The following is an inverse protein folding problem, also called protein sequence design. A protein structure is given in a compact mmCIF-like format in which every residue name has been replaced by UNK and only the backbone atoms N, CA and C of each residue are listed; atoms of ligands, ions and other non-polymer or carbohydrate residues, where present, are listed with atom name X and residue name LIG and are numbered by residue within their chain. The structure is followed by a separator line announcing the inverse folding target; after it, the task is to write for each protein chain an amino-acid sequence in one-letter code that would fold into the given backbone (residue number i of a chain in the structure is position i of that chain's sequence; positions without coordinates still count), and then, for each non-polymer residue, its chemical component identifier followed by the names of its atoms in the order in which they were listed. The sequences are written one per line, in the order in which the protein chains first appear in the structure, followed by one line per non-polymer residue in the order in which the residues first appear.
data_IF_041249646490
#
_entry.id   IF_041249646490
#
_cell.length_a   1.000
_cell.length_b   1.000
_cell.length_c   1.000
_cell.angle_alpha   90.00
_cell.angle_beta   90.00
_cell.angle_gamma   90.00
#
_symmetry.space_group_name_H-M   'P 1'
#
loop_
_entity.id
_entity.type
_entity.pdbx_description
1 polymer ?
#
# COMPACT_ATOMS: atom_id res chain seq x y z
N UNK A 1 -1.97 -17.76 22.12
CA UNK A 1 -1.38 -17.10 23.41
C UNK A 1 0.53 -17.49 22.75
N UNK A 2 0.67 -16.35 21.88
CA UNK A 2 2.05 -16.11 21.74
C UNK A 2 2.53 -14.86 20.80
N UNK A 3 2.21 -13.86 21.68
CA UNK A 3 2.44 -12.70 21.34
C UNK A 3 3.83 -11.71 22.45
N UNK A 4 4.59 -12.59 21.56
CA UNK A 4 6.18 -11.66 22.50
C UNK A 4 5.95 -10.99 21.70
N UNK A 5 6.37 -9.35 22.69
CA UNK A 5 6.57 -8.66 21.93
C UNK A 5 7.33 -7.98 21.09
N UNK A 6 6.99 -8.28 19.72
CA UNK A 6 8.19 -7.61 18.67
C UNK A 6 8.56 -6.20 18.88
N UNK A 7 10.75 -6.41 18.70
CA UNK A 7 11.49 -5.45 18.91
C UNK A 7 10.81 -3.90 18.63
N UNK A 8 10.07 -3.51 17.15
CA UNK A 8 9.69 -2.72 16.40
C UNK A 8 8.64 -1.96 16.33
N UNK A 9 7.78 -1.56 17.80
CA UNK A 9 6.60 -0.74 18.03
C UNK A 9 6.18 0.47 17.47
N UNK A 10 5.78 0.50 16.18
CA UNK A 10 5.68 1.93 15.81
C UNK A 10 3.68 2.42 15.83
N UNK A 11 3.85 3.78 15.76
CA UNK A 11 2.74 4.73 16.36
C UNK A 11 2.41 4.74 14.24
N UNK A 12 0.76 4.55 14.06
CA UNK A 12 0.75 4.52 12.50
C UNK A 12 1.11 5.90 12.07
N UNK A 13 0.56 6.68 12.78
CA UNK A 13 0.84 8.33 12.03
C UNK A 13 2.91 8.76 11.32
N UNK A 14 3.69 7.92 12.17
CA UNK A 14 4.88 8.57 11.60
C UNK A 14 5.46 7.57 10.55
N UNK A 15 4.96 6.51 10.38
CA UNK A 15 5.81 5.15 10.00
C UNK A 15 5.64 4.71 8.09
N UNK A 16 4.67 5.68 8.06
CA UNK A 16 4.57 5.41 6.27
C UNK A 16 6.12 6.18 5.74
N UNK A 17 6.65 6.93 6.04
CA UNK A 17 7.89 7.78 5.29
C UNK A 17 9.12 7.40 6.08
N UNK A 18 9.34 6.47 7.32
CA UNK A 18 10.23 5.29 7.59
C UNK A 18 10.08 4.44 6.82
N UNK A 19 9.54 3.59 6.90
CA UNK A 19 9.35 2.58 5.59
C UNK A 19 9.87 2.53 4.26
N UNK A 20 9.15 4.00 3.81
CA UNK A 20 9.63 4.14 2.78
C UNK A 20 11.14 4.34 2.46
N UNK A 21 11.77 4.53 3.35
CA UNK A 21 13.44 4.96 3.68
C UNK A 21 14.31 3.96 3.65
N UNK A 22 13.92 3.09 4.74
CA UNK A 22 14.35 1.98 5.34
C UNK A 22 14.31 0.62 4.25
N UNK A 23 13.58 0.32 3.03
CA UNK A 23 13.70 0.17 2.04
C UNK A 23 14.08 -0.05 0.75
N UNK A 24 14.95 1.41 0.82
CA UNK A 24 15.45 2.05 -0.31
C UNK A 24 16.63 1.25 -0.82
N UNK A 25 17.35 0.54 0.44
CA UNK A 25 18.37 -0.33 0.66
C UNK A 25 18.47 -1.49 -0.08
N UNK A 26 17.03 -2.10 -0.46
CA UNK A 26 16.34 -3.70 -0.15
C UNK A 26 16.38 -4.50 0.46
N UNK A 27 15.78 -5.67 0.74
CA UNK A 27 15.20 -6.19 1.86
C UNK A 27 13.00 -6.51 2.05
N UNK A 28 13.76 -7.26 3.66
CA UNK A 28 12.70 -7.17 4.26
C UNK A 28 11.99 -6.14 5.60
N UNK A 29 10.73 -5.50 5.46
CA UNK A 29 10.61 -4.95 6.60
C UNK A 29 9.24 -5.28 6.71
N UNK A 30 9.62 -5.81 8.49
CA UNK A 30 8.06 -6.61 9.10
C UNK A 30 7.87 -5.45 10.60
N UNK A 31 6.64 -4.77 10.79
CA UNK A 31 6.16 -3.93 11.71
C UNK A 31 5.14 -4.09 11.68
N UNK A 32 4.83 -4.25 13.49
CA UNK A 32 3.72 -4.39 13.94
C UNK A 32 2.91 -2.70 14.51
N UNK A 33 1.97 -2.39 13.71
CA UNK A 33 0.87 -1.32 14.02
C UNK A 33 -0.14 -1.18 14.88
N UNK A 34 -0.46 -0.58 15.49
CA UNK A 34 -1.08 -0.46 16.30
C UNK A 34 -2.63 1.27 16.21
N UNK A 35 -3.97 0.83 15.77
CA UNK A 35 -4.44 1.65 15.84
C UNK A 35 -5.21 1.65 17.17
N UNK A 36 -5.55 2.73 17.75
CA UNK A 36 -6.20 3.07 19.01
C UNK A 36 -7.55 3.92 18.86
N UNK A 37 -7.71 3.88 17.47
CA UNK A 37 -8.98 4.87 16.82
C UNK A 37 -10.05 4.54 15.32
N UNK A 38 -10.85 4.72 14.68
CA UNK A 38 -11.02 4.64 13.97
C UNK A 38 -10.24 5.88 12.91
N UNK A 39 -9.90 4.77 12.08
CA UNK A 39 -8.98 5.60 11.17
C UNK A 39 -8.97 5.14 9.46
N UNK A 40 -8.48 6.60 8.75
CA UNK A 40 -8.42 5.91 7.23
C UNK A 40 -7.12 6.05 6.53
N UNK A 41 -6.37 5.44 5.99
CA UNK A 41 -5.44 5.81 5.07
C UNK A 41 -5.36 6.03 3.85
N UNK A 42 -4.84 7.41 3.35
CA UNK A 42 -4.79 8.12 2.47
C UNK A 42 -4.28 6.58 1.24
N UNK A 43 -5.02 7.17 -0.06
CA UNK A 43 -4.45 6.50 -1.09
C UNK A 43 -3.38 6.57 -1.35
N UNK A 44 -2.64 5.42 -1.70
CA UNK A 44 -0.78 5.40 -1.91
C UNK A 44 -0.60 4.50 -2.45
N UNK A 45 0.55 4.24 -3.26
CA UNK A 45 1.27 3.50 -3.92
C UNK A 45 2.58 2.94 -3.55
N UNK A 46 2.79 2.48 -3.40
CA UNK A 46 4.78 1.79 -3.46
C UNK A 46 5.00 0.65 -3.92
N UNK A 47 6.61 0.40 -4.14
CA UNK A 47 7.28 0.10 -5.30
C UNK A 47 7.24 -1.72 -4.36
N UNK A 48 7.13 -1.67 -3.08
CA UNK A 48 7.32 -3.03 -2.82
C UNK A 48 5.98 -4.26 -2.49
N UNK A 49 6.01 -5.31 -2.26
CA UNK A 49 4.80 -6.28 -1.91
C UNK A 49 4.66 -5.94 -0.42
N UNK A 50 3.30 -5.81 -0.49
CA UNK A 50 3.02 -5.47 1.30
C UNK A 50 1.86 -6.66 1.49
N UNK A 51 2.59 -7.28 3.09
CA UNK A 51 1.76 -8.32 3.64
C UNK A 51 1.04 -7.52 4.48
N UNK A 52 -0.24 -8.41 4.96
CA UNK A 52 -0.95 -7.69 6.13
C UNK A 52 -2.17 -8.47 6.75
N UNK A 53 -1.24 -8.91 8.19
CA UNK A 53 -2.57 -9.93 8.22
C UNK A 53 -2.80 -8.75 10.19
N UNK A 54 -4.61 -8.97 10.01
CA UNK A 54 -4.24 -8.55 11.17
C UNK A 54 -4.57 -9.64 12.32
N UNK A 55 -3.82 -9.14 13.76
CA UNK A 55 -3.86 -9.71 15.07
C UNK A 55 -4.71 -9.76 16.04
N UNK A 56 -5.45 -8.58 16.23
CA UNK A 56 -6.67 -8.07 16.89
C UNK A 56 -7.32 -7.43 16.16
N UNK A 57 -8.72 -7.19 16.99
CA UNK A 57 -8.96 -5.61 17.49
C UNK A 57 -10.44 -5.84 16.12
N UNK A 58 -10.52 -5.97 15.12
CA UNK A 58 -11.34 -5.59 14.07
C UNK A 58 -10.55 -6.23 12.42
N UNK A 59 -11.95 -6.12 11.43
CA UNK A 59 -11.85 -6.14 10.28
C UNK A 59 -11.23 -4.75 9.33
N UNK A 60 -10.07 -4.93 8.40
CA UNK A 60 -10.60 -3.56 7.37
C UNK A 60 -10.53 -3.85 6.09
N UNK A 61 -11.20 -2.55 6.10
CA UNK A 61 -11.27 -2.65 4.68
C UNK A 61 -10.61 -1.78 3.93
N UNK A 62 -10.43 -2.39 2.71
CA UNK A 62 -9.30 -1.84 1.52
C UNK A 62 -10.07 -1.86 0.29
N UNK A 63 -9.68 -0.52 -0.30
CA UNK A 63 -10.04 -0.53 -1.50
C UNK A 63 -9.08 -0.84 -2.09
N UNK A 64 -8.48 -1.36 -3.49
CA UNK A 64 -7.54 -1.08 -4.54
C UNK A 64 -8.20 -1.60 -6.03
N UNK A 65 -7.87 -0.47 -6.59
CA UNK A 65 -8.14 -0.82 -8.03
C UNK A 65 -9.65 -0.41 -8.47
N UNK A 66 -10.13 -0.37 -7.17
CA UNK A 66 -11.47 0.10 -7.31
C UNK A 66 -12.73 -1.39 -6.96
N UNK A 67 -11.34 -2.06 -6.72
CA UNK A 67 -12.53 -3.16 -5.89
C UNK A 67 -12.73 -2.89 -4.15
N UNK A 68 -13.33 -3.65 -3.76
CA UNK A 68 -13.43 -3.50 -2.15
C UNK A 68 -13.16 -4.78 -1.54
N UNK A 69 -12.33 -5.51 -0.30
CA UNK A 69 -11.52 -5.87 0.28
C UNK A 69 -11.99 -5.87 1.57
N UNK A 70 -12.78 -6.71 2.64
CA UNK A 70 -13.04 -7.05 3.47
C UNK A 70 -11.74 -8.01 4.39
N UNK A 71 -11.01 -7.04 4.88
CA UNK A 71 -9.88 -8.29 5.40
C UNK A 71 -10.40 -8.75 6.91
N UNK A 72 -10.38 -10.11 7.26
CA UNK A 72 -11.08 -10.60 8.58
C UNK A 72 -9.44 -10.88 9.42
N UNK A 73 -9.91 -10.79 10.92
CA UNK A 73 -8.56 -11.47 11.68
C UNK A 73 -8.47 -12.67 11.77
N UNK A 74 -6.83 -13.42 11.11
CA UNK A 74 -6.12 -14.10 10.95
C UNK A 74 -5.99 -14.47 9.59
N UNK A 75 -6.88 -13.65 9.07
CA UNK A 75 -6.86 -13.12 7.62
C UNK A 75 -5.39 -12.69 6.83
N UNK A 76 -5.05 -13.11 5.31
CA UNK A 76 -3.99 -12.46 5.18
C UNK A 76 -3.63 -11.76 3.64
N UNK A 77 -3.43 -10.77 3.66
CA UNK A 77 -3.65 -10.21 2.08
C UNK A 77 -2.12 -9.88 1.75
N UNK A 78 -2.12 -9.82 0.40
CA UNK A 78 -0.63 -9.81 -0.46
C UNK A 78 -1.18 -8.53 -1.41
N UNK A 79 -0.71 -7.40 -1.09
CA UNK A 79 -0.61 -6.01 -2.14
C UNK A 79 0.44 -6.47 -3.56
N UNK A 80 0.28 -6.56 -4.66
CA UNK A 80 1.42 -6.45 -5.54
C UNK A 80 1.75 -4.79 -5.74
N UNK A 81 3.23 -4.62 -6.19
CA UNK A 81 3.95 -3.40 -6.08
C UNK A 81 3.07 -2.99 -6.97
N UNK A 82 3.66 -1.07 -6.16
CA UNK A 82 3.07 -0.48 -7.43
C UNK A 82 1.38 0.09 -7.42
N UNK A 83 0.56 -0.44 -6.99
CA UNK A 83 -0.82 -1.16 -6.92
C UNK A 83 -1.25 0.36 -5.81
N UNK A 84 -2.08 1.24 -6.38
CA UNK A 84 -3.07 2.01 -5.43
C UNK A 84 -3.88 1.60 -4.23
N UNK A 85 -3.49 1.55 -3.83
CA UNK A 85 -4.83 1.46 -2.04
C UNK A 85 -4.80 2.16 -1.10
N UNK A 86 -5.81 1.63 -0.33
CA UNK A 86 -5.97 2.30 0.83
C UNK A 86 -7.04 1.57 1.72
N UNK A 87 -6.57 1.87 3.41
CA UNK A 87 -7.43 1.00 4.28
C UNK A 87 -8.11 1.74 5.28
N UNK A 88 -9.39 1.47 5.46
CA UNK A 88 -10.17 2.18 6.46
C UNK A 88 -10.46 0.60 7.84
N UNK A 89 -9.89 1.18 8.44
CA UNK A 89 -9.92 0.88 10.17
C UNK A 89 -11.12 1.07 10.72
N UNK A 90 -11.76 -0.05 10.96
CA UNK A 90 -13.02 -0.05 12.03
C UNK A 90 -12.69 -1.05 13.53
N UNK A 91 -12.38 0.10 14.61
CA UNK A 91 -11.67 -0.78 15.40
C UNK A 91 -13.34 -0.59 16.78
N UNK A 92 -13.62 -1.71 16.94
CA UNK A 92 -14.56 -2.55 17.83
C UNK A 92 -13.50 -3.02 19.06
N UNK A 93 -12.70 -2.75 19.71
CA UNK A 93 -12.19 -3.19 20.76
C UNK A 93 -11.19 -1.96 21.04
N UNK A 94 -10.69 -1.63 22.27
CA UNK A 94 -9.60 -0.53 22.53
C UNK A 94 -8.26 -0.14 21.83
N UNK A 95 -7.73 -1.52 20.57
CA UNK A 95 -7.11 -1.13 20.13
C UNK A 95 -7.23 -2.35 18.71
N UNK A 96 -6.26 -2.17 17.87
CA UNK A 96 -6.33 -3.07 16.83
C UNK A 96 -4.78 -3.10 16.45
N UNK A 97 -4.76 -4.57 16.18
CA UNK A 97 -2.81 -4.60 15.68
C UNK A 97 -2.62 -5.41 14.77
N UNK A 98 -2.41 -5.03 13.21
CA UNK A 98 -1.97 -5.94 12.30
C UNK A 98 -0.60 -6.11 12.30
N UNK A 99 0.14 -6.87 11.74
CA UNK A 99 1.40 -7.33 10.91
C UNK A 99 1.25 -6.64 9.90
N UNK A 100 2.64 -5.97 9.35
CA UNK A 100 2.47 -5.58 8.04
C UNK A 100 3.75 -5.76 7.65
N UNK A 101 4.11 -6.55 6.73
CA UNK A 101 5.29 -6.94 5.87
C UNK A 101 5.60 -6.48 4.48
N UNK A 102 6.97 -5.43 4.18
CA UNK A 102 7.07 -5.19 3.67
C UNK A 102 7.88 -5.83 2.28
N UNK A 103 7.99 -6.37 1.08
CA UNK A 103 9.15 -6.72 0.42
C UNK A 103 9.47 -6.39 -0.41
N UNK A 104 10.62 -5.81 -0.86
CA UNK A 104 11.83 -4.72 -1.73
C UNK A 104 11.50 -5.64 -3.19
N UNK A 105 11.37 -5.17 -4.36
CA UNK A 105 11.32 -5.51 -5.98
C UNK A 105 12.45 -6.20 -5.98
N UNK A 106 13.62 -6.43 -5.73
CA UNK A 106 14.44 -7.12 -5.95
C UNK A 106 14.57 -8.46 -5.37
N UNK A 107 14.21 -8.57 -3.74
CA UNK A 107 14.09 -10.08 -3.33
C UNK A 107 13.10 -10.82 -3.93
N UNK A 108 12.03 -9.83 -4.30
CA UNK A 108 10.61 -10.68 -4.73
C UNK A 108 11.42 -11.21 -6.08
N UNK A 109 11.92 -10.04 -7.20
CA UNK A 109 12.35 -10.55 -8.57
C UNK A 109 13.07 -12.05 -8.49
N UNK A 110 13.95 -12.25 -7.17
CA UNK A 110 14.99 -13.19 -7.39
C UNK A 110 14.13 -14.74 -6.40
N UNK A 111 12.92 -14.34 -5.81
CA UNK A 111 12.18 -15.25 -5.56
C UNK A 111 11.32 -15.77 -6.35
N UNK A 112 10.70 -15.03 -7.56
CA UNK A 112 10.24 -15.22 -8.02
C UNK A 112 11.12 -16.35 -9.43
N UNK A 113 12.05 -15.84 -9.70
CA UNK A 113 13.01 -16.86 -10.67
C UNK A 113 13.25 -18.19 -10.32
N UNK A 114 14.02 -18.08 -8.91
CA UNK A 114 13.91 -19.31 -8.01
C UNK A 114 13.01 -20.31 -7.96
N UNK A 115 11.94 -19.65 -7.84
CA UNK A 115 10.52 -20.76 -7.58
C UNK A 115 9.74 -21.08 -8.86
N UNK A 116 10.85 -20.43 -9.95
CA UNK A 116 9.77 -21.25 -11.29
C UNK A 116 8.66 -20.50 -11.70
N UNK A 117 7.98 -19.24 -10.90
CA UNK A 117 6.71 -18.79 -10.89
C UNK A 117 6.87 -17.38 -12.03
N UNK A 118 5.97 -17.44 -12.61
CA UNK A 118 5.84 -15.99 -13.49
C UNK A 118 4.91 -14.91 -13.24
N UNK A 119 5.21 -13.99 -13.14
CA UNK A 119 4.25 -12.65 -13.18
C UNK A 119 3.19 -12.54 -13.42
N UNK A 120 2.66 -13.79 -14.62
CA UNK A 120 0.89 -13.70 -15.07
C UNK A 120 0.26 -14.59 -13.63
N UNK A 121 0.99 -15.54 -12.81
CA UNK A 121 0.26 -16.21 -11.46
C UNK A 121 -0.06 -15.04 -10.52
N UNK A 122 0.35 -14.02 -10.70
CA UNK A 122 0.49 -12.78 -9.14
C UNK A 122 -1.05 -11.30 -10.02
N UNK A 123 -0.69 -11.52 -10.83
CA UNK A 123 -1.67 -10.54 -11.54
C UNK A 123 -1.48 -8.89 -10.67
N UNK A 124 -2.21 -8.24 -10.93
CA UNK A 124 -2.34 -6.81 -10.32
C UNK A 124 -3.37 -6.89 -9.14
N UNK A 125 -3.79 -8.12 -9.17
CA UNK A 125 -5.47 -7.68 -8.26
C UNK A 125 -4.81 -8.27 -7.00
N UNK A 126 -5.42 -8.42 -5.95
CA UNK A 126 -4.98 -8.69 -4.28
C UNK A 126 -4.90 -10.03 -3.93
N UNK A 127 -3.91 -10.55 -3.69
CA UNK A 127 -4.66 -11.68 -2.87
C UNK A 127 -4.74 -11.83 -1.27
N UNK A 128 -6.34 -12.89 -1.19
CA UNK A 128 -6.35 -12.88 0.41
C UNK A 128 -6.40 -14.15 0.52
N UNK A 129 -5.83 -14.58 1.60
CA UNK A 129 -6.22 -16.03 2.28
C UNK A 129 -6.32 -16.17 3.38
N UNK A 130 -7.76 -16.88 3.25
CA UNK A 130 -8.87 -16.92 4.36
C UNK A 130 -7.79 -18.03 5.92
N UNK A 131 -8.45 -17.69 7.46
CA UNK A 131 -7.34 -17.60 8.50
C UNK A 131 -7.01 -19.16 8.89
N UNK A 132 -8.12 -20.28 7.90
CA UNK A 132 -7.85 -21.51 7.49
C UNK A 132 -6.22 -22.29 7.02
N UNK A 133 -6.02 -21.32 5.94
CA UNK A 133 -4.82 -21.37 4.69
C UNK A 133 -4.03 -20.55 5.94
N UNK A 134 -4.04 -19.47 6.51
CA UNK A 134 -3.33 -19.29 7.26
C UNK A 134 -2.56 -19.69 8.56
N UNK A 135 -3.59 -20.67 9.25
CA UNK A 135 -3.14 -21.25 10.06
C UNK A 135 -2.47 -22.71 9.84
N UNK A 136 -2.94 -23.02 8.64
CA UNK A 136 -2.47 -24.48 8.28
C UNK A 136 -1.74 -24.37 7.28
N UNK A 137 -0.97 -23.22 7.12
CA UNK A 137 0.41 -23.40 6.47
C UNK A 137 1.66 -22.61 7.40
N UNK A 138 1.29 -22.24 8.47
CA UNK A 138 1.80 -21.32 9.22
C UNK A 138 2.53 -20.24 8.65
N UNK A 139 1.92 -19.42 8.12
CA UNK A 139 1.87 -18.63 7.74
C UNK A 139 2.14 -17.35 8.63
N UNK A 140 1.98 -16.99 9.88
CA UNK A 140 2.27 -16.40 11.06
C UNK A 140 3.42 -16.65 11.51
N UNK A 141 3.82 -17.78 11.36
CA UNK A 141 4.97 -18.31 11.47
C UNK A 141 6.50 -17.84 10.97
N UNK A 142 5.66 -17.85 9.61
CA UNK A 142 6.60 -17.48 8.42
C UNK A 142 7.24 -15.93 8.72
N UNK A 143 5.61 -15.13 8.80
CA UNK A 143 5.99 -13.93 9.10
C UNK A 143 7.13 -13.35 10.50
N UNK A 144 7.34 -14.14 11.34
CA UNK A 144 7.78 -13.85 12.19
C UNK A 144 8.78 -14.25 12.44
N UNK A 145 9.33 -15.24 11.53
CA UNK A 145 10.84 -15.24 11.38
C UNK A 145 11.28 -14.37 10.28
N UNK A 146 10.63 -13.79 9.53
CA UNK A 146 11.28 -12.61 8.45
C UNK A 146 11.48 -11.29 9.79
N UNK A 147 10.73 -11.37 10.46
CA UNK A 147 10.97 -10.10 11.90
C UNK A 147 12.20 -10.20 12.39
N UNK A 148 12.38 -11.61 12.80
CA UNK A 148 13.48 -12.10 13.51
C UNK A 148 14.85 -12.10 12.67
N UNK A 149 14.94 -12.23 11.32
CA UNK A 149 15.80 -12.35 10.14
C UNK A 149 16.27 -10.48 10.09
N UNK A 150 15.68 -9.67 10.85
CA UNK A 150 15.81 -8.28 10.69
C UNK A 150 17.51 -8.14 11.76
N UNK A 151 17.28 -9.04 12.92
CA UNK A 151 18.59 -8.88 13.51
C UNK A 151 20.03 -9.34 13.17
N UNK A 152 20.17 -9.84 11.79
CA UNK A 152 21.27 -10.57 11.61
C UNK A 152 21.45 -9.74 10.67
N UNK A 153 23.28 -10.57 10.81
CA UNK A 153 24.52 -9.85 9.93
C UNK A 153 24.23 -9.67 8.53
N UNK A 154 24.25 -8.30 7.91
CA UNK A 154 23.78 -8.72 6.55
C UNK A 154 23.90 -10.02 5.67
N UNK A 155 25.53 -10.26 5.34
CA UNK A 155 25.17 -11.28 4.47
C UNK A 155 24.08 -12.42 4.68
N UNK A 156 24.03 -12.78 6.13
CA UNK A 156 23.11 -14.01 6.24
C UNK A 156 21.66 -13.23 6.68
N UNK A 157 21.37 -12.43 6.79
CA UNK A 157 20.31 -11.61 6.78
C UNK A 157 19.60 -11.62 5.32
N UNK A 158 20.25 -11.30 4.07
CA UNK A 158 19.66 -11.13 3.13
C UNK A 158 19.61 -12.87 2.34
N UNK A 159 20.54 -13.97 2.68
CA UNK A 159 20.19 -15.03 2.49
C UNK A 159 19.10 -15.57 3.08
N UNK A 160 18.40 -15.27 4.36
CA UNK A 160 17.83 -15.43 5.02
C UNK A 160 15.72 -14.81 4.49
N UNK A 161 16.26 -13.94 4.36
CA UNK A 161 15.30 -12.76 3.73
C UNK A 161 14.62 -13.52 2.06
N UNK A 162 15.93 -14.10 1.50
CA UNK A 162 15.79 -14.44 0.19
C UNK A 162 15.06 -15.93 0.45
N UNK A 163 15.12 -16.63 1.40
CA UNK A 163 14.63 -18.17 1.29
C UNK A 163 13.27 -17.94 2.16
N UNK A 164 13.36 -17.16 3.00
CA UNK A 164 11.67 -16.80 3.71
C UNK A 164 10.89 -16.30 2.56
N UNK A 165 11.24 -15.77 1.87
CA UNK A 165 10.54 -15.21 0.18
C UNK A 165 10.24 -16.02 -0.65
N UNK A 166 11.14 -16.49 -0.85
CA UNK A 166 10.81 -17.95 -1.58
C UNK A 166 9.91 -18.82 -0.87
N UNK A 167 10.01 -19.42 -0.25
CA UNK A 167 8.94 -20.16 0.95
C UNK A 167 7.18 -19.86 1.03
N UNK A 168 7.33 -18.59 0.98
CA UNK A 168 5.67 -17.50 1.03
C UNK A 168 5.51 -17.50 -0.57
N UNK A 169 6.62 -17.14 -1.48
CA UNK A 169 5.65 -17.20 -3.03
C UNK A 169 4.97 -19.38 -3.00
N UNK A 170 5.80 -19.68 -3.09
CA UNK A 170 6.11 -21.58 -3.00
C UNK A 170 4.25 -21.98 -2.40
N UNK A 171 3.91 -21.41 -1.17
CA UNK A 171 3.12 -21.35 -0.27
C UNK A 171 1.37 -20.76 -0.66
N UNK A 172 1.85 -19.50 -1.06
CA UNK A 172 1.12 -18.75 -1.68
C UNK A 172 0.37 -19.53 -3.07
N UNK A 173 1.28 -19.67 -3.98
CA UNK A 173 0.73 -19.98 -5.40
C UNK A 173 0.18 -21.97 -5.67
N UNK A 174 0.62 -22.49 -4.14
CA UNK A 174 -0.31 -24.22 -3.79
C UNK A 174 -1.35 -23.43 -3.18
N UNK A 175 -1.75 -22.61 -2.22
CA UNK A 175 -2.91 -22.11 -1.74
C UNK A 175 -4.08 -21.83 -2.96
N UNK A 176 -3.34 -20.71 -3.88
CA UNK A 176 -4.02 -20.30 -4.79
C UNK A 176 -4.58 -21.22 -5.71
N UNK A 177 -3.98 -22.05 -6.02
CA UNK A 177 -3.65 -23.12 -7.47
C UNK A 177 -4.71 -23.86 -6.78
N UNK A 178 -5.42 -24.35 -5.57
CA UNK A 178 -6.67 -25.28 -5.40
C UNK A 178 -8.01 -24.33 -5.30
N UNK A 179 -8.01 -22.58 -5.19
CA UNK A 179 -8.94 -21.55 -5.07
C UNK A 179 -9.48 -21.54 -6.18
N UNK A 180 -8.92 -21.83 -7.52
CA UNK A 180 -9.48 -21.35 -8.82
C UNK A 180 -11.83 -21.05 -8.54
N UNK A 181 -12.31 -20.80 -7.79
CA UNK A 181 -13.45 -20.19 -8.53
C UNK A 181 -13.69 -18.85 -7.61
N UNK A 182 -13.13 -17.55 -8.33
CA UNK A 182 -13.86 -16.35 -7.47
C UNK A 182 -14.53 -16.24 -8.29
N UNK A 183 -16.22 -15.77 -8.24
CA UNK A 183 -17.72 -14.82 -8.49
C UNK A 183 -16.92 -13.74 -9.76
N UNK A 184 -17.36 -14.06 -10.89
CA UNK A 184 -17.01 -12.50 -11.93
C UNK A 184 -17.31 -11.61 -11.17
N UNK A 185 -16.52 -10.40 -11.34
CA UNK A 185 -16.78 -9.05 -10.78
C UNK A 185 -18.22 -8.42 -11.41
N UNK A 186 -18.70 -7.54 -10.02
CA UNK A 186 -20.06 -7.33 -10.23
C UNK A 186 -19.82 -6.00 -11.61
N UNK A 187 -20.91 -5.54 -12.30
CA UNK A 187 -20.82 -4.77 -13.07
C UNK A 187 -20.43 -3.56 -12.75
N UNK A 188 -21.17 -2.63 -11.37
CA UNK A 188 -20.31 -1.51 -10.69
C UNK A 188 -19.10 -1.98 -10.06
N UNK A 189 -18.40 -2.94 -9.49
CA UNK A 189 -16.91 -3.45 -9.38
C UNK A 189 -16.23 -3.18 -10.47
N UNK A 190 -16.54 -3.22 -11.93
CA UNK A 190 -15.99 -3.11 -13.19
C UNK A 190 -16.00 -1.82 -13.56
N UNK A 191 -17.48 -0.92 -13.31
CA UNK A 191 -17.34 0.89 -13.24
C UNK A 191 -16.69 1.62 -12.42
N UNK A 192 -16.14 1.11 -11.48
CA UNK A 192 -15.37 2.03 -10.57
C UNK A 192 -14.02 1.14 -11.03
N UNK A 193 -13.71 0.17 -11.29
CA UNK A 193 -12.13 -0.08 -11.67
C UNK A 193 -12.27 0.44 -13.21
N UNK A 194 -12.55 0.74 -13.82
CA UNK A 194 -12.71 1.47 -15.42
C UNK A 194 -12.69 3.03 -14.64
N UNK A 195 -13.03 3.90 -13.94
CA UNK A 195 -13.28 4.92 -13.14
C UNK A 195 -11.76 5.54 -12.41
N UNK A 196 -11.89 4.34 -11.80
CA UNK A 196 -10.01 4.18 -10.84
C UNK A 196 -8.78 4.52 -12.15
N UNK A 197 -8.75 3.83 -12.88
CA UNK A 197 -7.14 3.23 -14.23
C UNK A 197 -7.88 4.87 -14.76
N UNK A 198 -8.78 5.42 -14.96
CA UNK A 198 -8.94 6.36 -16.05
C UNK A 198 -8.03 7.96 -14.74
N UNK A 199 -8.38 7.68 -13.52
CA UNK A 199 -7.42 8.46 -12.71
C UNK A 199 -6.46 8.41 -12.91
N UNK A 200 -5.95 6.92 -12.51
CA UNK A 200 -4.74 6.80 -12.11
C UNK A 200 -3.88 7.31 -13.71
N UNK A 201 -4.40 7.10 -15.00
CA UNK A 201 -4.07 7.55 -16.31
C UNK A 201 -4.06 8.85 -16.71
N UNK A 202 -4.76 10.14 -16.07
CA UNK A 202 -5.26 11.21 -16.29
C UNK A 202 -4.84 12.20 -15.04
N UNK A 203 -4.42 11.93 -13.98
CA UNK A 203 -4.44 12.67 -13.08
C UNK A 203 -3.66 13.63 -12.98
N UNK A 204 -2.69 14.06 -13.90
CA UNK A 204 -1.53 15.20 -14.10
C UNK A 204 -2.35 16.34 -15.17
N UNK A 205 -3.80 15.94 -15.89
CA UNK A 205 -4.52 16.90 -16.22
C UNK A 205 -5.19 17.73 -15.75
N UNK A 206 -4.93 19.22 -15.19
CA UNK A 206 -5.74 20.33 -14.82
C UNK A 206 -6.85 20.33 -14.98
N UNK A 207 -7.22 19.50 -15.58
CA UNK A 207 -8.79 20.12 -16.70
C UNK A 207 -9.68 18.38 -16.35
N UNK A 208 -8.92 17.70 -15.81
CA UNK A 208 -9.28 16.43 -15.15
C UNK A 208 -11.02 16.62 -14.13
N UNK A 209 -12.41 16.20 -14.75
CA UNK A 209 -13.61 16.81 -14.28
C UNK A 209 -14.05 15.38 -13.79
N UNK A 210 -15.19 15.21 -12.97
CA UNK A 210 -16.13 14.13 -12.47
C UNK A 210 -17.15 14.19 -13.37
N UNK A 211 -17.35 15.21 -14.31
CA UNK A 211 -18.49 15.26 -15.46
C UNK A 211 -17.41 14.21 -16.35
N UNK A 212 -16.26 14.52 -16.85
CA UNK A 212 -15.83 13.91 -17.60
C UNK A 212 -15.19 12.44 -17.89
N UNK A 213 -15.15 12.28 -16.18
CA UNK A 213 -14.76 10.47 -15.56
C UNK A 213 -16.39 9.52 -15.84
N UNK A 214 -17.88 10.78 -15.11
CA UNK A 214 -18.69 10.26 -16.00
C UNK A 214 -19.09 9.73 -17.27
N UNK A 215 -18.89 10.25 -17.97
CA UNK A 215 -19.03 10.62 -19.49
C UNK A 215 -18.54 9.46 -20.06
N UNK A 216 -17.14 9.27 -19.63
CA UNK A 216 -15.86 7.81 -19.88
C UNK A 216 -16.60 6.62 -19.39
N UNK A 217 -16.88 6.79 -18.34
CA UNK A 217 -17.74 5.55 -17.94
C UNK A 217 -19.24 5.45 -18.04
N UNK A 218 -19.97 5.96 -18.71
CA UNK A 218 -21.17 6.11 -19.34
C UNK A 218 -21.73 5.84 -18.36
N UNK A 219 -21.65 6.69 -17.49
CA UNK A 219 -22.49 6.48 -15.90
C UNK A 219 -23.37 8.31 -15.83
N UNK A 220 -24.13 8.17 -14.92
CA UNK A 220 -24.40 9.86 -14.35
C UNK A 220 -23.25 10.01 -13.36
N UNK A 221 -23.21 11.64 -13.02
CA UNK A 221 -22.34 11.78 -11.81
C UNK A 221 -22.50 11.84 -10.61
N UNK A 222 -23.93 11.53 -10.10
CA UNK A 222 -24.57 10.96 -8.97
C UNK A 222 -24.43 10.03 -8.75
N UNK A 223 -24.68 8.55 -9.68
CA UNK A 223 -24.25 7.10 -9.51
C UNK A 223 -22.69 7.25 -9.49
N UNK A 224 -21.92 7.84 -10.42
CA UNK A 224 -20.54 7.41 -10.03
C UNK A 224 -19.90 8.08 -8.73
N UNK A 225 -20.14 9.05 -8.23
CA UNK A 225 -20.22 9.92 -7.16
C UNK A 225 -20.41 8.44 -6.21
N UNK A 226 -21.57 8.28 -5.85
CA UNK A 226 -21.91 7.29 -5.07
C UNK A 226 -21.29 5.85 -5.21
N UNK A 227 -21.16 5.06 -5.84
CA UNK A 227 -20.48 4.19 -6.21
C UNK A 227 -19.13 3.91 -5.69
N UNK A 228 -18.27 5.26 -6.50
CA UNK A 228 -16.55 5.70 -6.24
C UNK A 228 -16.50 5.66 -4.96
N UNK A 229 -17.58 6.42 -4.17
CA UNK A 229 -17.13 6.46 -2.65
C UNK A 229 -17.26 5.37 -1.63
N UNK A 230 -18.46 4.47 -2.22
CA UNK A 230 -18.56 3.35 -1.75
C UNK A 230 -17.48 1.89 -1.71
N UNK A 231 -16.91 2.07 -2.73
CA UNK A 231 -15.85 1.17 -3.59
C UNK A 231 -14.43 2.01 -3.06
N UNK A 232 -14.42 2.84 -3.00
CA UNK A 232 -12.69 3.73 -3.09
C UNK A 232 -12.62 3.73 -1.31
N UNK A 233 -13.46 3.86 -0.76
CA UNK A 233 -14.04 4.54 0.59
C UNK A 233 -13.84 6.19 0.44
N UNK A 234 -12.98 7.02 -0.67
CA UNK A 234 -13.03 8.65 -0.73
C UNK A 234 -13.89 8.67 -1.66
N UNK A 235 -13.79 10.66 -1.63
CA UNK A 235 -14.86 10.70 -3.34
C UNK A 235 -13.84 10.83 -4.32
N UNK A 236 -14.71 10.92 -5.51
CA UNK A 236 -13.71 11.07 -6.66
C UNK A 236 -12.73 12.38 -6.48
N UNK A 237 -13.15 13.41 -6.33
CA UNK A 237 -12.02 14.48 -5.80
C UNK A 237 -11.05 13.85 -5.12
N UNK A 238 -11.06 13.63 -3.81
CA UNK A 238 -10.34 13.16 -3.08
C UNK A 238 -9.25 12.37 -3.35
N UNK A 239 -9.43 11.29 -3.85
CA UNK A 239 -8.83 10.00 -4.78
C UNK A 239 -7.72 11.12 -5.98
N UNK A 240 -8.58 12.06 -6.34
CA UNK A 240 -7.53 12.56 -7.28
C UNK A 240 -6.57 13.62 -7.12
N UNK A 241 -6.98 13.94 -5.75
CA UNK A 241 -6.04 14.84 -4.98
C UNK A 241 -5.07 14.33 -4.34
N UNK A 242 -5.14 13.08 -4.11
CA UNK A 242 -4.58 11.78 -2.97
C UNK A 242 -3.56 11.43 -4.46
N UNK A 243 -3.37 11.18 -5.44
CA UNK A 243 -3.07 10.69 -6.39
C UNK A 243 -1.85 11.47 -7.10
N UNK A 244 -2.40 13.04 -7.28
CA UNK A 244 -1.79 14.56 -7.41
C UNK A 244 -0.70 14.80 -6.39
N UNK A 245 -1.46 14.27 -5.00
CA UNK A 245 -0.02 14.52 -4.06
C UNK A 245 1.01 13.63 -3.52
N UNK A 246 0.53 12.89 -3.88
CA UNK A 246 1.45 11.34 -4.13
C UNK A 246 2.76 11.72 -5.47
N UNK A 247 2.29 11.82 -6.72
CA UNK A 247 3.06 12.30 -7.30
C UNK A 247 3.96 13.49 -7.38
N UNK A 248 3.60 14.72 -6.91
CA UNK A 248 3.87 15.68 -6.24
C UNK A 248 5.40 15.41 -5.58
N UNK A 249 5.06 14.74 -4.33
CA UNK A 249 5.81 14.22 -3.28
C UNK A 249 7.02 13.56 -4.17
N UNK A 250 6.55 12.49 -4.68
CA UNK A 250 7.55 11.89 -5.64
C UNK A 250 8.47 12.58 -6.37
N UNK A 251 7.89 13.75 -7.17
CA UNK A 251 8.66 14.91 -7.77
C UNK A 251 9.89 15.34 -7.10
N UNK A 252 8.94 16.05 -5.44
CA UNK A 252 10.04 16.59 -5.10
C UNK A 252 11.25 15.60 -4.32
N UNK A 253 11.07 14.46 -3.91
CA UNK A 253 12.16 13.59 -3.54
C UNK A 253 12.95 13.21 -4.67
N UNK A 254 12.57 13.06 -6.12
CA UNK A 254 13.31 13.11 -7.31
C UNK A 254 14.02 14.57 -7.68
N UNK A 255 14.01 15.42 -6.71
CA UNK A 255 14.69 16.44 -7.15
C UNK A 255 14.22 17.93 -7.64
N UNK A 256 13.00 17.93 -7.95
CA UNK A 256 12.22 18.47 -8.83
C UNK A 256 11.88 19.72 -8.02
N UNK A 257 11.89 21.21 -8.07
CA UNK A 257 11.30 22.30 -6.98
C UNK A 257 9.72 22.13 -6.68
N UNK A 258 9.19 22.64 -5.72
CA UNK A 258 8.22 22.53 -5.26
C UNK A 258 6.79 22.81 -6.02
N UNK A 259 7.30 24.01 -6.70
CA UNK A 259 6.27 24.66 -7.83
C UNK A 259 6.27 23.53 -9.33
N UNK A 260 7.36 23.32 -9.82
CA UNK A 260 7.74 22.42 -11.09
C UNK A 260 6.76 21.01 -10.59
N UNK A 261 7.17 20.69 -9.05
CA UNK A 261 6.28 19.10 -9.19
C UNK A 261 5.09 19.18 -8.51
N UNK A 262 4.52 20.62 -7.83
CA UNK A 262 2.82 20.88 -8.01
C UNK A 262 2.35 21.24 -9.57
N UNK A 263 2.54 21.48 -10.83
CA UNK A 263 2.20 21.90 -11.75
C UNK A 263 2.24 20.44 -12.41
N UNK A 264 3.60 20.01 -12.99
CA UNK A 264 3.72 18.53 -13.17
C UNK A 264 2.84 17.43 -12.29
N UNK A 265 1.90 17.88 -11.65
CA UNK A 265 0.82 16.89 -10.73
C UNK A 265 -0.07 17.88 -11.03
N UNK A 266 -0.75 18.23 -11.89
CA UNK A 266 -1.83 18.46 -12.43
C UNK A 266 -2.76 19.73 -11.66
N UNK A 267 -2.11 20.47 -10.39
CA UNK A 267 -2.58 21.17 -9.66
C UNK A 267 -2.58 22.85 -10.28
N UNK A 268 -3.88 23.36 -9.99
CA UNK A 268 -4.05 24.45 -10.88
C UNK A 268 -3.65 25.53 -9.89
N UNK A 269 -4.14 25.47 -8.41
CA UNK A 269 -4.09 26.38 -7.21
C UNK A 269 -2.95 26.07 -6.35
N UNK A 270 -2.07 26.93 -6.20
CA UNK A 270 -0.50 26.88 -5.19
C UNK A 270 -0.48 27.07 -4.13
N UNK A 271 -1.57 28.04 -4.03
CA UNK A 271 -2.19 27.66 -2.36
C UNK A 271 -2.99 26.68 -1.83
N UNK A 272 -4.29 25.99 -2.04
CA UNK A 272 -4.78 25.10 -2.30
C UNK A 272 -4.34 23.67 -2.19
N UNK A 273 -3.08 23.71 -2.90
CA UNK A 273 -1.68 22.14 -2.83
C UNK A 273 -1.17 22.56 -1.48
N UNK A 274 -0.83 23.37 -1.23
CA UNK A 274 0.35 24.15 -0.02
C UNK A 274 -0.68 23.61 1.56
N UNK A 275 -1.77 23.95 1.38
CA UNK A 275 -2.61 23.80 2.83
C UNK A 275 -3.16 22.50 2.48
N UNK A 276 -3.40 21.44 1.04
CA UNK A 276 -3.73 20.29 1.15
C UNK A 276 -2.51 19.68 1.54
N UNK A 277 -1.17 19.47 0.97
CA UNK A 277 0.10 19.20 1.46
C UNK A 277 0.24 18.99 3.06
N UNK A 278 0.29 20.00 3.48
CA UNK A 278 0.18 20.27 5.32
C UNK A 278 -0.58 19.56 5.76
N UNK A 279 -1.95 19.50 5.10
CA UNK A 279 -3.00 18.76 6.27
C UNK A 279 -2.58 17.39 5.80
N UNK A 280 -2.02 16.95 4.38
CA UNK A 280 -2.08 15.33 4.33
C UNK A 280 -0.80 14.68 5.17
N UNK A 281 0.61 15.60 5.40
CA UNK A 281 1.92 15.20 5.51
C UNK A 281 2.35 15.85 6.81
N UNK A 282 1.69 16.68 7.56
CA UNK A 282 1.73 17.31 8.67
C UNK A 282 2.99 18.26 8.14
N UNK A 283 3.70 18.42 7.48
CA UNK A 283 4.87 19.55 6.90
C UNK A 283 4.20 20.31 5.59
N UNK A 284 4.84 21.05 5.45
CA UNK A 284 5.01 21.47 4.11
C UNK A 284 5.80 21.43 2.80
N UNK A 285 5.68 21.61 1.96
CA UNK A 285 6.76 21.03 0.77
C UNK A 285 7.88 21.43 0.97
N UNK A 286 8.12 22.08 1.39
CA UNK A 286 9.69 23.39 1.27
C UNK A 286 10.51 22.81 2.40
N UNK A 287 9.49 22.07 4.01
CA UNK A 287 10.64 21.17 4.34
C UNK A 287 10.00 19.85 4.62
N UNK A 288 9.90 19.40 3.63
CA UNK A 288 9.42 18.31 3.44
C UNK A 288 10.99 18.23 2.33
N UNK A 289 11.23 19.20 1.55
CA UNK A 289 12.27 18.81 0.55
C UNK A 289 13.79 19.38 1.10
N UNK A 290 13.52 20.50 2.86
CA UNK A 290 14.66 20.30 3.75
C UNK A 290 15.05 19.43 4.41
N UNK A 291 14.26 17.90 4.70
CA UNK A 291 14.22 17.09 5.24
C UNK A 291 15.32 15.92 4.42
N UNK A 292 14.70 15.89 3.20
CA UNK A 292 15.31 14.82 2.19
C UNK A 292 17.07 15.46 1.75
N UNK A 293 17.25 16.75 1.76
CA UNK A 293 18.52 16.99 1.56
C UNK A 293 19.17 16.76 2.45
N UNK A 294 18.94 17.04 3.76
CA UNK A 294 19.62 16.42 4.85
C UNK A 294 19.94 15.26 5.21
N UNK A 295 19.03 14.47 5.25
CA UNK A 295 19.20 13.06 5.04
C UNK A 295 20.27 12.21 3.84
N UNK A 296 20.60 13.33 2.62
CA UNK A 296 21.21 12.75 1.53
C UNK A 296 22.96 13.19 1.80
N UNK A 297 23.17 14.30 2.91
CA UNK A 297 24.70 15.09 3.08
C UNK A 297 24.96 14.32 4.05
N UNK A 298 24.23 13.40 4.92
CA UNK A 298 24.95 12.49 5.94
C UNK A 298 25.28 11.30 5.56
N UNK A 299 25.36 10.94 4.38
CA UNK A 299 26.23 9.56 3.70
C UNK A 299 27.22 10.03 3.08
N UNK A 300 28.16 11.34 2.97
CA UNK A 300 29.87 10.89 2.33
C UNK A 300 30.55 11.23 3.92
N UNK A 301 31.01 10.49 4.30
CA UNK A 301 32.57 10.30 5.15
C UNK A 301 33.61 9.98 3.59
N UNK A 302 34.40 10.81 3.20
CA UNK A 302 35.03 10.39 1.95
C UNK A 302 35.98 8.58 2.69
#
# INVERSE_FOLDING_TARGET
MLVQKMPHYVDSVLTKEKAATSLQGGGVEVALYTNQSNSQSVVHSHPYYELILPMSGSSVRYSVGGSVYDLHLGELILFPGEVFHSGKFNITADTSERLVVQISPNIWEKAMAQSGLTEQFWGSEPVILDANAVLQWDLGGLLQRMALAAGLEAPLRQAVEQCEVTELLLLFSHIIHRRHTAPPPSATSLLVAKAVAYLQANYTDPQLTVAQLARYTYTSREHLSRVFKEYTLESVHGYLTNLRMQHCRNAIAAGFSVLDACTASGFTNYSSFLKSFRALYGITPSEYRAALRQNKGAEIPS
#
